data_IF_476011198489
#
_entry.id   IF_476011198489
#
_cell.length_a   1.000
_cell.length_b   1.000
_cell.length_c   1.000
_cell.angle_alpha   90.00
_cell.angle_beta   90.00
_cell.angle_gamma   90.00
#
_symmetry.space_group_name_H-M   'P 1'
#
loop_
_entity.id
_entity.type
_entity.pdbx_description
1 polymer ?
#
# COMPACT_ATOMS: atom_id res chain seq x y z
N UNK A 1 -28.19 6.69 -8.38
CA UNK A 1 -27.89 6.27 -9.64
C UNK A 1 -29.54 5.15 -9.49
N UNK A 2 -30.45 5.50 -10.68
CA UNK A 2 -31.45 4.53 -11.02
C UNK A 2 -31.17 3.61 -11.17
N UNK A 3 -31.15 2.21 -11.13
CA UNK A 3 -30.94 1.30 -11.35
C UNK A 3 -32.07 0.24 -11.69
N UNK A 4 -32.29 -0.32 -12.61
CA UNK A 4 -33.70 -0.78 -13.02
C UNK A 4 -33.36 -2.88 -13.04
N UNK A 5 -33.90 -3.25 -12.85
CA UNK A 5 -33.53 -4.35 -12.95
C UNK A 5 -34.50 -5.30 -14.58
N UNK A 6 -33.56 -5.76 -15.13
CA UNK A 6 -34.00 -6.17 -16.57
C UNK A 6 -33.50 -8.09 -16.29
N UNK A 7 -34.38 -9.33 -16.75
CA UNK A 7 -34.44 -10.08 -17.46
C UNK A 7 -33.29 -10.75 -18.28
N UNK A 8 -32.24 -11.28 -18.42
CA UNK A 8 -31.82 -11.52 -19.71
C UNK A 8 -32.19 -12.40 -20.72
N UNK A 9 -31.60 -13.36 -21.49
CA UNK A 9 -32.49 -14.15 -22.18
C UNK A 9 -32.30 -15.36 -21.80
N UNK A 10 -31.22 -15.59 -20.90
CA UNK A 10 -31.41 -16.85 -19.85
C UNK A 10 -32.03 -17.20 -18.54
N UNK A 11 -33.14 -15.71 -18.71
CA UNK A 11 -34.41 -15.79 -17.22
C UNK A 11 -33.47 -15.20 -16.23
N UNK A 12 -32.12 -14.93 -15.84
CA UNK A 12 -31.35 -14.31 -14.99
C UNK A 12 -31.59 -12.60 -14.64
N UNK A 13 -32.06 -12.32 -13.72
CA UNK A 13 -32.45 -11.01 -13.50
C UNK A 13 -30.95 -10.11 -13.28
N UNK A 14 -30.80 -9.11 -14.00
CA UNK A 14 -29.42 -8.52 -14.20
C UNK A 14 -29.91 -7.07 -13.62
N UNK A 15 -29.10 -6.54 -12.97
CA UNK A 15 -29.03 -4.85 -12.81
C UNK A 15 -28.43 -4.28 -14.38
N UNK A 16 -29.03 -3.31 -14.36
CA UNK A 16 -28.62 -2.65 -15.83
C UNK A 16 -28.60 -0.77 -15.74
N UNK A 17 -27.59 -0.29 -15.73
CA UNK A 17 -27.73 1.40 -15.67
C UNK A 17 -27.40 1.65 -17.00
N UNK A 18 -28.50 2.69 -17.39
CA UNK A 18 -28.36 3.31 -18.55
C UNK A 18 -26.77 4.03 -18.89
N UNK A 19 -26.13 3.77 -19.98
CA UNK A 19 -24.84 4.09 -20.35
C UNK A 19 -24.45 5.54 -20.45
N UNK A 20 -25.52 6.59 -20.13
CA UNK A 20 -25.32 7.96 -20.17
C UNK A 20 -25.19 8.18 -18.82
N UNK A 21 -26.07 7.64 -17.54
CA UNK A 21 -25.85 7.52 -16.27
C UNK A 21 -24.37 7.25 -15.57
N UNK A 22 -23.76 5.86 -16.12
CA UNK A 22 -22.87 5.54 -15.90
C UNK A 22 -21.51 6.03 -16.09
N UNK A 23 -21.90 6.73 -17.71
CA UNK A 23 -20.58 7.84 -18.25
C UNK A 23 -20.56 9.15 -17.20
N UNK A 24 -21.58 9.88 -16.87
CA UNK A 24 -22.07 10.78 -15.99
C UNK A 24 -21.00 11.00 -14.61
N UNK A 25 -21.80 9.71 -14.16
CA UNK A 25 -20.98 9.11 -13.03
C UNK A 25 -19.81 8.97 -12.70
N UNK A 26 -19.00 8.66 -14.23
CA UNK A 26 -17.54 8.12 -14.01
C UNK A 26 -16.87 9.11 -14.29
N UNK A 27 -17.40 10.38 -15.03
CA UNK A 27 -16.50 11.83 -15.71
C UNK A 27 -16.86 12.18 -14.41
N UNK A 28 -18.06 12.44 -13.49
CA UNK A 28 -17.56 12.81 -11.81
C UNK A 28 -16.69 12.93 -11.03
N UNK A 29 -16.47 11.23 -10.56
CA UNK A 29 -15.28 10.08 -10.29
C UNK A 29 -13.98 10.50 -10.63
N UNK A 30 -14.06 10.79 -12.07
CA UNK A 30 -12.78 11.22 -12.35
C UNK A 30 -12.48 12.09 -12.18
N UNK A 31 -13.29 13.10 -11.89
CA UNK A 31 -12.67 14.85 -11.87
C UNK A 31 -12.62 14.85 -10.44
N UNK A 32 -13.17 14.67 -9.53
CA UNK A 32 -12.79 14.02 -7.99
C UNK A 32 -12.02 13.60 -7.48
N UNK A 33 -10.36 12.88 -8.36
CA UNK A 33 -10.09 11.85 -8.16
C UNK A 33 -8.65 12.73 -8.39
N UNK A 34 -7.81 13.02 -6.91
CA UNK A 34 -6.70 14.28 -7.14
C UNK A 34 -5.62 13.82 -7.99
N UNK A 35 -5.35 12.22 -7.82
CA UNK A 35 -4.12 11.72 -8.41
C UNK A 35 -4.44 11.78 -10.38
N UNK A 36 -5.59 11.59 -10.52
CA UNK A 36 -6.03 11.58 -12.04
C UNK A 36 -5.84 13.34 -12.27
N UNK A 37 -6.04 13.62 -12.09
CA UNK A 37 -5.87 15.54 -12.63
C UNK A 37 -4.57 15.96 -11.94
N UNK A 38 -3.60 15.80 -11.46
CA UNK A 38 -2.27 15.29 -11.31
C UNK A 38 -1.69 15.38 -12.55
N UNK A 39 -1.73 13.88 -12.83
CA UNK A 39 -1.65 13.53 -14.15
C UNK A 39 -1.90 13.91 -15.58
N UNK A 40 -3.34 14.80 -15.87
CA UNK A 40 -3.52 15.31 -16.85
C UNK A 40 -3.09 16.85 -16.74
N UNK A 41 -2.80 17.26 -15.20
CA UNK A 41 -2.45 18.63 -14.87
C UNK A 41 -0.59 18.53 -15.73
N UNK A 42 0.31 17.26 -15.37
CA UNK A 42 1.90 17.36 -15.95
C UNK A 42 1.71 16.76 -17.72
N UNK A 43 0.50 16.52 -17.95
CA UNK A 43 0.50 16.47 -19.60
C UNK A 43 0.21 17.49 -20.63
N UNK A 44 -0.76 18.47 -19.67
CA UNK A 44 -0.93 19.79 -20.20
C UNK A 44 0.31 20.76 -20.00
N UNK A 45 1.47 20.87 -18.81
CA UNK A 45 2.46 21.48 -19.13
C UNK A 45 3.33 20.74 -19.84
N UNK A 46 3.88 19.50 -20.17
CA UNK A 46 4.75 18.99 -20.86
C UNK A 46 4.01 19.09 -22.52
N UNK A 47 2.87 19.34 -23.00
CA UNK A 47 2.56 20.18 -24.03
C UNK A 47 2.55 21.47 -24.49
N UNK A 48 3.03 22.29 -23.05
CA UNK A 48 3.18 23.52 -23.91
C UNK A 48 2.50 24.35 -23.42
N UNK A 49 1.02 23.92 -22.90
CA UNK A 49 -0.26 24.72 -22.65
C UNK A 49 -0.24 24.96 -20.75
N UNK A 50 -0.63 25.87 -20.74
CA UNK A 50 -1.48 26.16 -19.40
C UNK A 50 -2.29 25.96 -18.62
N UNK A 51 -2.05 24.93 -17.12
CA UNK A 51 -1.92 24.23 -17.22
C UNK A 51 -3.63 24.83 -16.04
N UNK A 52 -4.48 23.57 -15.45
CA UNK A 52 -5.99 24.03 -15.02
C UNK A 52 -5.57 24.55 -13.74
N UNK A 53 -5.77 25.33 -12.79
CA UNK A 53 -6.32 25.56 -12.09
C UNK A 53 -6.47 24.85 -10.88
N UNK A 54 -5.34 23.97 -9.88
CA UNK A 54 -6.13 22.97 -8.78
C UNK A 54 -7.62 23.37 -8.18
N UNK A 55 -8.42 22.51 -8.25
CA UNK A 55 -9.70 22.80 -7.68
C UNK A 55 -9.81 22.88 -6.57
N UNK A 56 -10.33 23.97 -5.66
CA UNK A 56 -10.30 24.32 -4.23
C UNK A 56 -10.72 23.01 -3.05
N UNK A 57 -11.17 22.22 -3.78
CA UNK A 57 -11.61 21.09 -2.98
C UNK A 57 -10.42 19.79 -2.62
N UNK A 58 -9.21 19.86 -3.25
CA UNK A 58 -8.33 19.14 -3.37
C UNK A 58 -7.48 19.59 -2.47
N UNK A 59 -7.44 21.53 -1.85
CA UNK A 59 -6.61 21.85 -1.29
C UNK A 59 -7.18 21.89 0.18
N UNK A 60 -8.53 21.86 0.05
CA UNK A 60 -9.04 21.65 1.39
C UNK A 60 -8.54 20.66 2.52
N UNK A 61 -7.64 20.69 2.94
CA UNK A 61 -7.92 20.24 4.61
C UNK A 61 -9.31 19.80 4.88
N UNK A 62 -9.48 18.66 5.05
CA UNK A 62 -10.77 18.00 6.16
C UNK A 62 -10.70 19.50 6.77
N UNK A 63 -11.61 20.69 7.25
CA UNK A 63 -11.64 21.04 8.35
C UNK A 63 -11.40 20.58 9.37
N UNK A 64 -11.00 20.74 10.77
CA UNK A 64 -11.12 19.67 11.56
C UNK A 64 -12.67 19.56 11.89
N UNK A 65 -13.06 18.16 12.06
CA UNK A 65 -14.53 17.76 12.41
C UNK A 65 -15.19 18.73 13.50
N UNK A 66 -15.98 19.41 13.22
CA UNK A 66 -16.45 20.09 14.65
C UNK A 66 -16.92 18.95 15.17
N UNK A 67 -16.28 19.42 16.91
CA UNK A 67 -17.42 18.13 17.88
C UNK A 67 -18.59 18.66 18.02
N UNK A 68 -19.43 17.82 17.17
CA UNK A 68 -20.38 17.10 17.30
C UNK A 68 -20.70 17.15 18.54
N UNK A 69 -20.90 17.64 19.69
CA UNK A 69 -20.72 17.06 21.32
C UNK A 69 -21.94 18.18 21.74
N UNK A 70 -22.72 18.83 21.18
CA UNK A 70 -24.13 19.05 21.49
C UNK A 70 -25.56 18.15 22.43
N UNK A 71 -25.14 17.54 22.97
CA UNK A 71 -26.35 16.40 23.35
C UNK A 71 -26.85 18.14 24.34
N UNK A 72 -28.40 17.83 24.82
CA UNK A 72 -28.12 18.85 25.95
C UNK A 72 -28.02 18.55 27.49
N UNK A 73 -28.02 19.51 28.02
CA UNK A 73 -27.76 19.57 29.49
C UNK A 73 -28.60 18.42 30.67
N UNK A 74 -27.36 17.30 30.43
CA UNK A 74 -27.61 16.50 31.42
C UNK A 74 -26.14 16.63 32.60
N UNK A 75 -26.46 16.85 33.92
CA UNK A 75 -25.14 17.11 34.38
C UNK A 75 -23.83 16.11 34.25
N UNK A 76 -22.60 16.27 33.85
CA UNK A 76 -22.33 15.16 33.31
C UNK A 76 -21.01 15.53 35.02
N UNK A 77 -21.10 14.11 34.94
CA UNK A 77 -20.08 13.58 36.96
C UNK A 77 -19.15 13.60 35.15
N UNK A 78 -17.84 14.00 35.41
CA UNK A 78 -16.43 14.52 34.69
C UNK A 78 -16.06 13.08 34.22
N UNK A 79 -16.33 12.94 32.82
CA UNK A 79 -15.60 11.68 32.17
C UNK A 79 -14.27 12.03 32.34
N UNK A 80 -13.79 10.93 33.64
CA UNK A 80 -11.80 10.89 33.23
C UNK A 80 -11.27 10.92 32.08
N UNK A 81 -10.51 11.68 31.96
CA UNK A 81 -9.92 12.08 30.34
C UNK A 81 -9.55 10.52 30.38
N UNK A 82 -10.03 9.65 29.35
CA UNK A 82 -8.97 8.61 29.32
C UNK A 82 -7.84 9.16 28.15
N UNK A 83 -6.78 9.34 28.76
CA UNK A 83 -5.42 9.03 28.32
C UNK A 83 -5.09 8.15 27.11
N UNK A 84 -5.28 8.38 26.08
CA UNK A 84 -4.77 7.42 25.24
C UNK A 84 -3.20 7.40 25.31
N UNK A 85 -2.65 5.69 24.60
CA UNK A 85 -0.91 5.81 24.82
C UNK A 85 -0.32 6.89 23.90
N UNK A 86 0.67 7.24 24.94
CA UNK A 86 1.35 8.42 24.88
C UNK A 86 2.64 7.52 23.22
N UNK A 87 3.20 8.49 22.45
CA UNK A 87 4.17 7.90 21.51
C UNK A 87 4.79 6.76 22.22
N UNK A 88 5.93 7.49 23.21
CA UNK A 88 6.58 6.46 24.49
C UNK A 88 6.19 5.59 24.35
N UNK A 89 4.60 4.95 24.83
CA UNK A 89 3.84 3.51 25.31
C UNK A 89 3.80 3.05 23.68
N UNK A 90 3.76 3.48 22.36
CA UNK A 90 3.52 2.88 21.28
C UNK A 90 4.82 2.55 20.89
N UNK A 91 5.71 3.20 21.26
CA UNK A 91 7.40 2.83 20.99
C UNK A 91 7.57 1.91 21.76
N UNK A 92 7.12 1.24 22.65
CA UNK A 92 7.43 0.40 23.53
C UNK A 92 6.69 -0.83 23.54
N UNK A 93 5.55 -0.77 23.38
CA UNK A 93 4.90 -1.89 22.30
C UNK A 93 5.47 -2.12 20.94
N UNK A 94 6.08 -1.47 20.24
CA UNK A 94 6.74 -2.17 18.69
C UNK A 94 7.65 -3.25 19.76
N UNK A 95 7.30 -4.42 18.65
CA UNK A 95 8.68 -5.18 19.37
C UNK A 95 10.09 -4.82 18.52
N UNK A 96 11.04 -5.34 19.54
CA UNK A 96 12.40 -4.69 19.36
C UNK A 96 12.94 -6.05 18.22
N UNK A 97 12.42 -4.89 16.83
CA UNK A 97 12.60 -5.73 15.78
C UNK A 97 13.91 -5.95 15.15
N UNK A 98 15.25 -5.25 15.81
CA UNK A 98 16.61 -4.86 16.06
C UNK A 98 17.74 -6.12 16.44
N UNK A 99 17.10 -7.10 17.04
CA UNK A 99 18.34 -7.65 17.64
C UNK A 99 18.31 -8.77 16.94
N UNK A 100 17.49 -8.93 15.68
CA UNK A 100 18.19 -10.36 14.81
C UNK A 100 19.48 -10.82 14.44
N UNK A 101 20.01 -11.24 14.27
CA UNK A 101 21.72 -12.07 14.29
C UNK A 101 21.95 -11.39 12.83
N UNK A 102 21.14 -12.28 12.21
CA UNK A 102 20.71 -11.88 10.57
C UNK A 102 20.39 -10.82 9.70
N UNK A 103 20.27 -9.67 10.90
CA UNK A 103 20.14 -8.33 10.29
C UNK A 103 21.42 -7.79 10.45
N UNK A 104 21.79 -8.05 11.84
CA UNK A 104 23.16 -7.24 12.16
C UNK A 104 24.29 -7.77 11.15
N UNK A 105 24.35 -9.24 10.62
CA UNK A 105 25.16 -9.70 9.87
C UNK A 105 25.15 -9.14 8.54
N UNK A 106 23.67 -9.09 7.62
CA UNK A 106 23.57 -8.35 6.58
C UNK A 106 23.78 -6.92 6.17
N UNK A 107 23.55 -6.38 7.71
CA UNK A 107 24.47 -4.83 7.46
C UNK A 107 25.59 -4.80 7.83
N UNK A 108 26.89 -5.47 8.37
CA UNK A 108 28.22 -5.80 8.14
C UNK A 108 28.33 -5.60 7.09
N UNK A 109 27.86 -6.69 6.21
CA UNK A 109 28.08 -7.15 4.79
C UNK A 109 27.76 -6.35 3.64
N UNK A 110 26.59 -4.82 4.19
CA UNK A 110 25.97 -4.05 3.16
C UNK A 110 26.89 -2.95 3.39
N UNK A 111 28.14 -2.69 4.60
CA UNK A 111 28.89 -1.70 4.64
C UNK A 111 30.73 -2.13 3.58
N UNK A 112 30.81 -3.54 3.59
CA UNK A 112 31.54 -3.96 3.23
C UNK A 112 31.45 -3.79 1.44
N UNK A 113 30.22 -5.07 0.50
CA UNK A 113 29.97 -5.11 -0.12
C UNK A 113 28.67 -4.60 -0.69
N UNK A 114 28.02 -3.30 -1.37
CA UNK A 114 26.37 -2.67 -1.65
C UNK A 114 25.70 -4.23 -2.80
N UNK A 115 24.92 -4.40 -2.40
CA UNK A 115 23.95 -5.11 -2.91
C UNK A 115 23.79 -4.77 -4.16
N UNK A 116 23.25 -5.66 -5.21
CA UNK A 116 23.59 -5.39 -7.04
C UNK A 116 22.18 -4.56 -6.87
N UNK A 117 21.08 -4.58 -6.10
CA UNK A 117 19.87 -3.85 -6.39
C UNK A 117 19.65 -2.71 -5.94
N UNK A 118 20.77 -1.88 -4.88
CA UNK A 118 21.26 -0.29 -4.62
C UNK A 118 20.55 0.84 -5.17
N UNK A 119 19.41 1.08 -5.05
CA UNK A 119 19.15 2.57 -5.59
C UNK A 119 18.36 1.95 -7.03
N UNK A 120 17.64 0.66 -6.87
CA UNK A 120 16.84 0.74 -7.35
C UNK A 120 15.22 0.42 -6.90
N UNK A 121 14.51 1.73 -7.41
CA UNK A 121 13.47 1.76 -7.09
C UNK A 121 12.13 0.57 -6.33
N UNK A 122 12.42 0.05 -7.96
CA UNK A 122 11.34 -1.04 -8.24
C UNK A 122 11.36 -2.51 -7.34
N UNK A 123 12.89 -2.84 -6.32
CA UNK A 123 12.59 -3.41 -5.56
C UNK A 123 11.57 -2.97 -4.39
N UNK A 124 11.64 -1.49 -4.10
CA UNK A 124 10.42 -1.30 -3.08
C UNK A 124 9.27 -1.29 -2.97
N UNK A 125 8.80 -1.73 -4.62
CA UNK A 125 7.38 -1.74 -4.85
C UNK A 125 6.33 -2.54 -3.89
N UNK A 126 5.16 -1.88 -3.95
CA UNK A 126 4.28 -2.94 -2.96
C UNK A 126 3.08 -4.18 -3.82
N UNK A 127 3.69 -4.12 -4.84
CA UNK A 127 3.10 -4.93 -5.80
C UNK A 127 3.73 -4.91 -7.33
N UNK A 128 3.99 -6.66 -7.69
CA UNK A 128 4.68 -6.85 -8.64
C UNK A 128 3.87 -7.33 -10.01
N UNK A 129 3.18 -6.31 -10.71
CA UNK A 129 2.11 -6.94 -11.72
C UNK A 129 2.65 -7.43 -13.49
N UNK A 130 3.40 -7.00 -13.29
CA UNK A 130 4.54 -7.34 -14.28
C UNK A 130 5.45 -8.70 -14.52
N UNK A 131 5.09 -9.81 -14.96
CA UNK A 131 5.91 -10.59 -14.84
C UNK A 131 7.37 -10.49 -15.72
N UNK A 132 7.45 -9.63 -16.45
CA UNK A 132 8.86 -9.47 -17.10
C UNK A 132 9.79 -8.68 -16.09
N UNK A 133 9.38 -7.51 -15.48
CA UNK A 133 9.94 -6.37 -14.41
C UNK A 133 10.38 -7.63 -13.46
N UNK A 134 9.25 -8.77 -13.08
CA UNK A 134 9.64 -9.40 -11.90
C UNK A 134 10.77 -10.37 -12.12
N UNK A 135 11.09 -11.31 -13.33
CA UNK A 135 12.27 -11.70 -13.83
C UNK A 135 13.37 -11.63 -13.71
N UNK A 136 12.99 -10.09 -14.28
CA UNK A 136 14.33 -9.32 -14.65
C UNK A 136 15.34 -8.80 -13.24
N UNK A 137 14.16 -8.43 -12.08
CA UNK A 137 14.33 -8.17 -10.58
C UNK A 137 14.86 -9.85 -10.04
N UNK A 138 14.35 -11.20 -10.35
CA UNK A 138 15.03 -12.61 -9.94
C UNK A 138 16.48 -12.47 -10.51
N UNK A 139 16.79 -11.68 -11.47
CA UNK A 139 17.84 -12.18 -12.31
C UNK A 139 18.86 -11.05 -11.71
N UNK A 140 18.94 -9.82 -11.18
CA UNK A 140 19.38 -9.14 -10.50
C UNK A 140 19.88 -9.89 -9.22
N UNK A 141 18.94 -10.64 -8.25
CA UNK A 141 19.24 -10.69 -7.13
C UNK A 141 19.75 -12.19 -7.64
N UNK A 142 19.82 -13.16 -8.11
CA UNK A 142 20.67 -14.28 -8.04
C UNK A 142 22.26 -14.07 -8.64
N UNK A 143 22.29 -12.41 -9.40
CA UNK A 143 23.54 -12.17 -9.32
C UNK A 143 24.07 -11.45 -8.27
N UNK A 144 23.16 -11.01 -7.02
CA UNK A 144 23.83 -10.18 -5.95
C UNK A 144 24.79 -11.29 -5.06
N UNK A 145 25.88 -10.94 -4.28
CA UNK A 145 26.59 -11.09 -3.37
C UNK A 145 25.91 -11.84 -1.84
N UNK A 146 24.97 -10.74 -1.38
CA UNK A 146 24.53 -10.70 -0.37
C UNK A 146 23.25 -11.86 -0.82
N UNK A 147 22.95 -12.58 -1.63
CA UNK A 147 21.40 -13.27 -2.23
C UNK A 147 21.40 -14.00 -0.60
N UNK A 148 22.37 -14.64 -0.41
CA UNK A 148 21.60 -15.88 1.11
C UNK A 148 21.61 -15.14 2.53
N UNK A 149 22.15 -14.07 2.72
CA UNK A 149 21.98 -13.36 3.87
C UNK A 149 20.84 -12.50 4.07
N UNK A 150 20.71 -12.16 2.57
CA UNK A 150 19.35 -11.20 2.06
C UNK A 150 18.18 -12.14 2.20
N UNK A 151 18.18 -13.26 1.65
CA UNK A 151 17.19 -14.35 1.82
C UNK A 151 16.90 -14.81 3.18
N UNK A 152 17.90 -15.64 4.27
CA UNK A 152 17.87 -15.36 5.44
C UNK A 152 16.87 -14.78 6.29
N UNK A 153 17.25 -13.57 6.27
CA UNK A 153 16.86 -12.15 6.45
C UNK A 153 15.23 -12.47 6.08
N UNK A 154 14.92 -12.72 5.12
CA UNK A 154 13.37 -12.51 4.59
C UNK A 154 12.78 -13.08 5.41
N UNK A 155 12.97 -14.42 4.89
CA UNK A 155 12.48 -15.56 5.94
C UNK A 155 12.20 -15.36 7.34
N UNK A 156 13.30 -14.91 7.73
CA UNK A 156 12.60 -14.56 8.97
C UNK A 156 12.13 -13.19 9.92
N UNK A 157 12.07 -12.24 8.78
CA UNK A 157 11.43 -10.82 8.83
C UNK A 157 10.12 -11.14 8.41
N UNK A 158 10.07 -12.13 7.11
CA UNK A 158 8.25 -12.14 6.42
C UNK A 158 7.92 -10.62 6.02
N UNK A 159 8.58 -9.79 5.24
CA UNK A 159 7.91 -8.60 4.74
C UNK A 159 7.15 -8.59 4.25
N UNK A 160 6.30 -7.76 3.96
CA UNK A 160 4.84 -7.52 3.27
C UNK A 160 4.99 -6.69 2.13
N UNK A 161 5.93 -6.38 1.94
CA UNK A 161 6.36 -5.60 1.15
C UNK A 161 7.80 -5.37 0.11
N UNK A 162 8.09 -5.30 -1.22
CA UNK A 162 9.64 -5.23 -1.67
C UNK A 162 9.67 -6.42 -2.56
N UNK A 163 10.90 -6.23 -3.19
CA UNK A 163 11.66 -7.87 -3.30
C UNK A 163 12.54 -8.08 -2.66
N UNK A 164 13.17 -9.67 -2.06
CA UNK A 164 14.05 -9.81 -1.32
C UNK A 164 14.59 -10.91 -1.72
N UNK A 165 15.69 -11.28 -2.34
CA UNK A 165 16.43 -12.29 -2.47
C UNK A 165 15.72 -13.04 -3.75
N UNK A 166 15.42 -12.01 -4.55
CA UNK A 166 14.59 -12.63 -5.84
C UNK A 166 13.37 -13.19 -5.35
N UNK A 167 12.54 -13.07 -4.51
CA UNK A 167 11.17 -13.40 -4.41
C UNK A 167 10.42 -12.41 -3.62
N UNK A 168 9.00 -12.67 -3.78
CA UNK A 168 7.67 -11.72 -3.58
C UNK A 168 7.44 -12.14 -2.10
N UNK A 169 6.68 -11.20 -1.10
CA UNK A 169 6.37 -11.80 -0.19
C UNK A 169 5.50 -12.81 -0.35
N UNK A 170 4.65 -13.27 -0.82
CA UNK A 170 4.00 -14.35 -0.76
C UNK A 170 4.47 -15.67 -1.33
N UNK A 171 6.08 -15.45 -1.69
CA UNK A 171 6.56 -16.90 -2.00
C UNK A 171 7.75 -16.63 -0.57
N UNK A 172 8.42 -15.95 -0.01
CA UNK A 172 8.90 -15.92 1.39
C UNK A 172 7.49 -16.46 2.26
N UNK A 173 6.38 -16.10 2.42
CA UNK A 173 5.74 -16.90 3.33
C UNK A 173 5.40 -18.46 3.36
N UNK A 174 5.74 -18.74 1.91
CA UNK A 174 5.38 -20.18 1.60
C UNK A 174 6.52 -20.73 2.15
N UNK A 175 7.72 -20.41 1.88
CA UNK A 175 9.06 -20.71 2.31
C UNK A 175 9.27 -20.77 4.36
N UNK A 176 8.38 -19.97 4.70
CA UNK A 176 8.79 -19.90 6.19
C UNK A 176 7.49 -20.34 7.06
N UNK A 177 6.48 -20.96 6.17
CA UNK A 177 5.91 -21.99 6.91
C UNK A 177 6.18 -23.24 6.62
N UNK A 178 6.96 -23.99 8.78
CA UNK A 178 7.65 -25.18 8.16
C UNK A 178 6.24 -26.31 8.19
N UNK A 179 6.49 -26.80 6.77
CA UNK A 179 5.36 -27.87 6.47
C UNK A 179 5.54 -28.78 7.46
N UNK A 180 4.43 -28.71 8.35
CA UNK A 180 4.29 -29.17 10.07
C UNK A 180 3.77 -30.95 8.98
N UNK A 181 4.82 -31.52 9.72
CA UNK A 181 4.84 -32.84 8.84
C UNK A 181 3.08 -33.24 9.15
N UNK A 182 2.83 -33.89 7.97
CA UNK A 182 1.62 -34.25 8.30
C UNK A 182 1.62 -35.92 9.24
N UNK A 183 1.30 -35.76 10.14
CA UNK A 183 1.38 -36.90 11.13
C UNK A 183 0.97 -37.90 10.25
N UNK A 184 1.81 -39.23 9.91
CA UNK A 184 1.50 -40.63 9.74
C UNK A 184 0.64 -41.17 10.76
#
# INVERSE_FOLDING_TARGET
MPMQWRVDDAGQRVRVVDEQVLLAWWRDRMQAWPAHFYRMRKRIIEAGNEAPPVPARFTRRKPPVPSETESPQQDPEQPKAASGPTLADVIAELPEFIDQPEHAALTRATEDTPPACDGLETFTYDRFADPEQTEMMRGICRACPLLELCKTLAIAGKPTAGMWAGMTPSEIRRLGTPKTAAAA
#
